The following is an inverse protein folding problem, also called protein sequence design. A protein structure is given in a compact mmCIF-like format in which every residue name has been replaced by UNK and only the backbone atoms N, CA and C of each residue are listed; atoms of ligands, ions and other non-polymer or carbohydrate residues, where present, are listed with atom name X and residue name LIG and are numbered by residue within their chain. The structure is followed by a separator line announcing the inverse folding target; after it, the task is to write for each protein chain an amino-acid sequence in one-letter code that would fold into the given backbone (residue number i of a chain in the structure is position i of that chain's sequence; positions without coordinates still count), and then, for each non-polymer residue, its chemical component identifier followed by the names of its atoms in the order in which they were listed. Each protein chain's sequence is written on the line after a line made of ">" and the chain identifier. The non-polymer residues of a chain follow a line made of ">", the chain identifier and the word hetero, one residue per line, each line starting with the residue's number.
data_IF_635319160667
#
_entry.id   IF_635319160667
#
_cell.length_a   1.000
_cell.length_b   1.000
_cell.length_c   1.000
_cell.angle_alpha   90.00
_cell.angle_beta   90.00
_cell.angle_gamma   90.00
#
_symmetry.space_group_name_H-M   'P 1'
#
loop_
_entity.id
_entity.type
_entity.pdbx_description
1 polymer ?
#
# COMPACT_ATOMS: atom_id res chain seq x y z
N UNK A 1 -12.89 4.79 -18.16
CA UNK A 1 -12.16 6.13 -17.52
C UNK A 1 -12.93 6.25 -16.14
N UNK A 2 -14.64 6.58 -16.09
CA UNK A 2 -15.17 6.73 -15.09
C UNK A 2 -14.77 5.31 -14.05
N UNK A 3 -14.97 4.21 -14.26
CA UNK A 3 -14.99 2.69 -13.65
C UNK A 3 -13.46 3.00 -12.82
N UNK A 4 -12.38 3.37 -13.67
CA UNK A 4 -11.01 3.42 -12.82
C UNK A 4 -11.10 5.04 -12.18
N UNK A 5 -11.81 5.84 -12.36
CA UNK A 5 -11.19 7.23 -11.62
C UNK A 5 -12.51 6.87 -10.17
N UNK A 6 -13.71 6.33 -10.43
CA UNK A 6 -14.66 6.04 -9.39
C UNK A 6 -14.46 4.63 -8.80
N UNK A 7 -13.31 4.07 -8.83
CA UNK A 7 -13.23 2.54 -7.86
C UNK A 7 -12.26 3.15 -6.46
N UNK A 8 -12.74 2.57 -5.61
CA UNK A 8 -11.87 2.61 -4.33
C UNK A 8 -10.43 2.40 -4.18
N UNK A 9 -9.31 2.72 -5.07
CA UNK A 9 -8.26 2.48 -4.85
C UNK A 9 -7.29 3.10 -4.33
N UNK A 10 -6.44 2.70 -3.43
CA UNK A 10 -5.72 3.19 -2.34
C UNK A 10 -4.26 4.38 -3.38
N UNK A 11 -4.33 4.05 -4.66
CA UNK A 11 -3.67 4.99 -5.55
C UNK A 11 -4.56 6.16 -6.18
N UNK A 12 -5.10 6.62 -5.07
CA UNK A 12 -6.16 7.66 -6.06
C UNK A 12 -5.28 9.18 -5.90
N UNK A 13 -5.16 10.10 -6.77
CA UNK A 13 -4.58 11.48 -6.66
C UNK A 13 -5.27 12.27 -5.65
N UNK A 14 -5.99 12.19 -4.92
CA UNK A 14 -6.58 12.69 -3.67
C UNK A 14 -5.62 12.13 -2.75
N UNK A 15 -4.79 10.79 -2.47
CA UNK A 15 -4.15 10.23 -1.02
C UNK A 15 -3.13 10.14 -1.72
N UNK A 16 -2.69 10.97 -2.61
CA UNK A 16 -1.00 11.05 -2.84
C UNK A 16 -0.34 11.91 -2.66
N UNK A 17 0.74 12.35 -2.05
CA UNK A 17 1.07 13.51 -1.42
C UNK A 17 2.66 13.24 -1.38
N UNK A 18 3.28 12.86 -2.07
CA UNK A 18 5.09 12.93 -2.33
C UNK A 18 5.61 14.42 -2.45
N UNK A 19 6.48 14.68 -1.60
CA UNK A 19 6.82 15.59 -1.87
C UNK A 19 7.96 15.50 -2.59
N UNK A 20 8.99 15.03 -2.57
CA UNK A 20 10.33 14.81 -3.43
C UNK A 20 10.75 13.25 -3.70
N UNK A 21 11.65 13.03 -4.38
CA UNK A 21 12.55 11.44 -4.69
C UNK A 21 12.78 10.90 -4.08
N UNK A 22 12.81 11.37 -2.27
CA UNK A 22 13.37 10.55 -1.17
C UNK A 22 12.27 10.06 -0.77
N UNK A 23 11.32 10.49 -0.78
CA UNK A 23 10.09 9.88 -0.19
C UNK A 23 9.17 8.69 -1.39
N UNK A 24 9.55 9.32 -2.74
CA UNK A 24 9.14 8.21 -3.35
C UNK A 24 10.24 7.19 -3.35
N UNK A 25 11.61 7.17 -3.48
CA UNK A 25 12.35 5.82 -3.16
C UNK A 25 12.10 5.73 -1.92
N UNK A 26 11.81 6.21 -0.89
CA UNK A 26 11.51 4.99 0.79
C UNK A 26 10.23 4.44 0.41
N UNK A 27 9.25 4.85 -0.56
CA UNK A 27 8.01 3.80 -0.99
C UNK A 27 8.29 2.92 -1.59
N UNK A 28 9.33 3.13 -2.53
CA UNK A 28 9.77 1.98 -3.22
C UNK A 28 10.18 0.65 -2.76
N UNK A 29 11.20 1.20 -1.39
CA UNK A 29 11.79 0.34 -1.34
C UNK A 29 10.83 -0.65 -0.47
N UNK A 30 9.77 -0.10 0.50
CA UNK A 30 8.83 -0.72 0.85
C UNK A 30 7.95 -1.24 0.04
N UNK A 31 8.12 -0.96 -1.41
CA UNK A 31 7.21 -2.16 -2.13
C UNK A 31 8.23 -3.09 -3.21
N UNK A 32 9.16 -3.60 -2.65
CA UNK A 32 10.43 -4.31 -2.75
C UNK A 32 11.19 -3.64 -4.19
N UNK A 33 11.15 -2.30 -4.20
CA UNK A 33 12.05 -2.27 -5.31
C UNK A 33 13.19 -1.16 -4.92
N UNK A 34 14.01 -1.32 -5.73
CA UNK A 34 15.84 -0.63 -5.01
C UNK A 34 15.42 0.19 -5.59
N UNK A 35 15.34 1.68 -5.48
CA UNK A 35 16.08 2.66 -6.53
C UNK A 35 17.27 2.75 -7.22
N UNK A 36 18.31 2.03 -6.68
CA UNK A 36 19.59 2.14 -6.93
C UNK A 36 19.82 0.75 -8.06
N UNK A 37 19.13 -0.40 -7.83
CA UNK A 37 18.90 -1.44 -8.94
C UNK A 37 18.01 -0.92 -10.23
N UNK A 38 19.12 -1.07 -11.47
CA UNK A 38 18.90 -0.93 -12.71
C UNK A 38 17.44 -2.19 -13.31
N UNK A 39 17.87 -3.21 -12.48
CA UNK A 39 16.74 -4.49 -12.83
C UNK A 39 15.52 -3.89 -12.39
N UNK A 40 15.03 -3.44 -11.10
CA UNK A 40 14.43 -2.95 -10.77
C UNK A 40 13.44 -1.70 -11.17
N UNK A 41 14.24 -1.08 -11.75
CA UNK A 41 13.85 0.43 -12.58
C UNK A 41 13.11 0.24 -13.75
N UNK A 42 13.77 -0.78 -14.58
CA UNK A 42 13.44 -1.50 -15.82
C UNK A 42 12.48 -2.25 -15.46
N UNK A 43 12.28 -3.27 -14.81
CA UNK A 43 10.75 -3.54 -13.93
C UNK A 43 9.84 -2.78 -14.23
N UNK A 44 9.86 -1.70 -13.45
CA UNK A 44 9.27 -0.83 -13.12
C UNK A 44 8.36 -0.25 -14.16
N UNK A 45 9.61 0.23 -15.34
CA UNK A 45 9.51 0.73 -16.71
C UNK A 45 8.88 -0.32 -17.48
N UNK A 46 8.77 -1.54 -17.52
CA UNK A 46 8.17 -2.53 -18.23
C UNK A 46 6.49 -2.49 -17.84
N UNK A 47 6.15 -2.33 -16.55
CA UNK A 47 4.85 -2.80 -15.98
C UNK A 47 3.80 -0.63 -16.14
N UNK A 48 4.47 0.02 -16.52
CA UNK A 48 4.32 1.62 -16.91
C UNK A 48 4.04 1.12 -18.29
N UNK A 49 4.98 0.55 -19.19
CA UNK A 49 5.01 0.37 -20.71
C UNK A 49 2.92 -0.47 -20.99
N UNK A 50 3.02 -1.66 -20.11
CA UNK A 50 2.22 -2.37 -20.21
C UNK A 50 1.19 -1.97 -19.84
N UNK A 51 0.56 -0.69 -18.63
CA UNK A 51 -0.66 0.03 -18.40
C UNK A 51 -0.87 0.71 -19.66
N UNK A 52 0.33 1.39 -20.11
CA UNK A 52 -0.34 2.33 -21.25
C UNK A 52 -0.78 1.60 -22.21
N UNK A 53 -0.40 0.62 -22.56
CA UNK A 53 -0.37 -0.94 -23.80
C UNK A 53 -1.76 -0.69 -23.55
N UNK A 54 -2.14 -0.97 -22.39
CA UNK A 54 -3.84 -1.66 -21.79
C UNK A 54 -4.52 -0.59 -21.81
N UNK A 55 -4.62 0.61 -21.82
CA UNK A 55 -5.32 1.69 -21.27
C UNK A 55 -5.31 1.97 -22.74
N UNK A 56 -4.43 1.86 -23.52
CA UNK A 56 -4.46 2.23 -24.76
C UNK A 56 -5.51 1.33 -25.92
N UNK A 57 -5.36 0.19 -25.68
CA UNK A 57 -5.87 -1.01 -26.54
C UNK A 57 -7.60 -0.97 -25.92
N UNK A 58 -7.56 -1.06 -24.62
CA UNK A 58 -8.98 -1.44 -23.97
C UNK A 58 -10.17 -0.36 -23.51
N UNK A 59 -9.47 0.76 -23.49
CA UNK A 59 -9.97 1.99 -23.36
C UNK A 59 -10.35 3.02 -24.25
N UNK A 60 -9.15 3.31 -25.49
CA UNK A 60 -8.70 3.77 -26.59
C UNK A 60 -8.39 5.21 -25.72
N UNK A 61 -7.99 4.97 -24.34
CA UNK A 61 -7.16 6.47 -24.07
C UNK A 61 -5.68 6.66 -24.43
N UNK A 62 -6.03 7.98 -24.63
CA UNK A 62 -4.71 7.71 -25.12
C UNK A 62 -3.70 8.56 -24.02
N UNK A 63 -2.72 8.39 -23.56
CA UNK A 63 -2.21 8.76 -22.50
C UNK A 63 -0.93 9.82 -23.04
N UNK A 64 -0.50 11.15 -22.61
CA UNK A 64 0.53 11.77 -22.83
C UNK A 64 1.66 11.20 -23.22
N UNK A 65 2.58 11.49 -24.02
CA UNK A 65 3.78 11.09 -24.07
C UNK A 65 4.86 11.44 -22.95
N UNK A 66 4.49 12.61 -22.01
CA UNK A 66 5.22 12.87 -21.06
C UNK A 66 5.10 11.97 -20.12
N UNK A 67 3.83 11.55 -19.68
CA UNK A 67 3.41 10.24 -18.82
C UNK A 67 3.88 9.01 -19.48
N UNK A 68 3.77 9.07 -20.32
CA UNK A 68 3.54 7.59 -21.09
C UNK A 68 5.52 6.78 -20.99
N UNK A 69 6.25 7.60 -21.48
CA UNK A 69 7.89 7.72 -21.19
C UNK A 69 8.67 9.13 -21.00
N UNK A 70 8.14 10.36 -20.73
CA UNK A 70 8.85 11.52 -20.59
C UNK A 70 9.38 11.81 -20.16
N UNK A 71 9.11 10.83 -18.46
CA UNK A 71 9.41 10.84 -17.19
C UNK A 71 9.61 9.52 -16.65
N UNK A 72 11.00 9.12 -15.83
CA UNK A 72 11.11 7.55 -15.35
C UNK A 72 9.74 7.42 -14.50
N UNK A 73 9.62 6.05 -14.32
CA UNK A 73 8.30 5.12 -14.17
C UNK A 73 8.00 5.80 -12.52
N UNK A 74 8.97 5.73 -11.81
CA UNK A 74 9.13 6.54 -10.33
C UNK A 74 8.43 7.59 -10.14
N UNK A 75 9.19 8.41 -10.99
CA UNK A 75 8.44 9.99 -11.19
C UNK A 75 6.92 10.27 -11.05
N UNK A 76 6.04 8.80 -12.20
CA UNK A 76 4.65 9.07 -11.90
C UNK A 76 4.03 9.56 -10.57
N UNK A 77 4.56 8.86 -9.67
CA UNK A 77 4.52 9.65 -7.95
C UNK A 77 4.39 10.71 -7.99
N UNK A 78 5.44 11.69 -8.23
CA UNK A 78 5.55 12.88 -7.72
C UNK A 78 4.63 13.71 -8.66
N UNK A 79 4.48 13.10 -10.07
CA UNK A 79 3.14 13.88 -10.86
C UNK A 79 2.08 13.47 -10.56
N UNK A 80 1.78 12.68 -9.83
CA UNK A 80 0.13 12.29 -9.36
C UNK A 80 0.00 13.27 -7.94
N UNK A 81 0.82 13.13 -7.34
CA UNK A 81 0.87 14.01 -6.23
C UNK A 81 0.98 15.60 -6.34
N UNK A 82 0.83 16.06 -7.48
CA UNK A 82 1.16 17.85 -7.50
C UNK A 82 -0.09 18.08 -8.22
N UNK A 83 -0.84 18.98 -8.18
CA UNK A 83 -2.09 19.89 -9.00
C UNK A 83 -1.16 20.26 -10.13
N UNK A 84 -1.45 19.78 -11.01
CA UNK A 84 -0.79 20.11 -12.75
C UNK A 84 -1.59 19.11 -13.84
N UNK A 85 -1.22 19.58 -15.26
CA UNK A 85 -1.77 19.36 -15.97
C UNK A 85 -1.63 17.69 -16.27
N UNK A 86 -1.15 17.35 -15.91
CA UNK A 86 -0.50 15.18 -15.96
C UNK A 86 -1.18 14.50 -15.10
N UNK A 87 -1.79 15.48 -13.52
CA UNK A 87 -1.89 14.00 -12.39
C UNK A 87 -2.82 13.61 -12.92
N UNK A 88 -4.13 13.91 -13.39
CA UNK A 88 -5.21 12.75 -13.77
C UNK A 88 -4.30 11.25 -14.69
N UNK A 89 -3.73 11.73 -15.36
CA UNK A 89 -3.34 10.50 -16.42
C UNK A 89 -2.27 10.31 -15.76
N UNK A 90 -1.16 10.31 -14.63
CA UNK A 90 -0.07 9.66 -14.14
C UNK A 90 -0.95 8.70 -13.01
N UNK A 91 -1.63 9.73 -12.33
CA UNK A 91 -2.75 8.23 -11.47
C UNK A 91 -3.48 7.20 -11.99
N UNK A 92 -3.99 7.27 -13.11
CA UNK A 92 -4.49 6.37 -14.17
C UNK A 92 -3.50 5.04 -14.19
N UNK A 93 -2.50 6.01 -14.24
CA UNK A 93 -1.55 4.68 -15.22
C UNK A 93 -0.65 3.99 -13.71
N UNK A 94 -0.54 4.84 -12.80
CA UNK A 94 -0.39 4.37 -11.54
C UNK A 94 -1.26 2.95 -11.07
N UNK A 95 -2.73 3.40 -11.46
CA UNK A 95 -3.28 2.23 -10.43
C UNK A 95 -3.54 1.06 -11.46
N UNK A 96 -3.46 1.10 -13.45
CA UNK A 96 -3.26 -0.25 -13.86
C UNK A 96 -1.84 -0.49 -13.53
N UNK A 97 -1.17 0.04 -13.44
CA UNK A 97 0.39 -0.43 -12.53
C UNK A 97 0.88 -1.62 -11.30
N UNK A 98 -0.62 -0.79 -10.29
CA UNK A 98 -0.43 -1.59 -9.26
C UNK A 98 -1.45 -2.54 -9.33
N UNK A 99 -2.63 -2.43 -10.35
CA UNK A 99 -2.95 -3.80 -10.30
C UNK A 99 -2.87 -5.05 -10.92
N UNK A 100 -1.60 -4.40 -11.70
CA UNK A 100 -0.48 -5.73 -13.04
C UNK A 100 0.48 -6.27 -11.66
N UNK A 101 0.96 -5.22 -10.99
CA UNK A 101 2.13 -5.50 -9.95
C UNK A 101 0.89 -6.77 -9.07
N UNK A 102 0.31 -6.61 -8.74
CA UNK A 102 -0.07 -7.51 -8.14
C UNK A 102 -1.00 -8.74 -8.73
N UNK A 103 -1.63 -8.79 -9.68
CA UNK A 103 -1.48 -10.29 -10.61
C UNK A 103 -0.38 -10.87 -10.75
N UNK A 104 1.13 -10.59 -11.24
CA UNK A 104 2.33 -10.85 -11.15
C UNK A 104 2.75 -11.83 -9.98
N UNK A 105 2.69 -10.36 -9.02
CA UNK A 105 2.72 -11.28 -7.91
C UNK A 105 2.32 -12.51 -6.69
N UNK A 106 0.51 -12.27 -7.57
CA UNK A 106 0.09 -13.85 -7.50
C UNK A 106 0.71 -14.88 -8.55
N UNK A 107 0.85 -14.68 -9.39
CA UNK A 107 1.39 -15.99 -10.87
C UNK A 107 2.42 -16.32 -9.82
N UNK A 108 3.23 -15.38 -9.73
CA UNK A 108 4.72 -15.69 -8.96
C UNK A 108 4.68 -16.40 -7.73
N UNK A 109 3.36 -16.59 -6.64
CA UNK A 109 3.11 -17.05 -5.56
C UNK A 109 3.01 -18.48 -5.87
N UNK A 110 2.31 -18.94 -6.88
CA UNK A 110 1.61 -20.32 -7.52
C UNK A 110 2.86 -20.92 -8.06
N UNK A 111 3.86 -20.64 -8.90
CA UNK A 111 4.65 -21.08 -9.24
C UNK A 111 6.10 -21.55 -8.63
N UNK A 112 6.09 -20.86 -7.74
CA UNK A 112 7.51 -20.79 -6.48
C UNK A 112 6.99 -22.08 -5.80
N UNK A 113 7.82 -23.32 -5.33
CA UNK A 113 7.66 -23.94 -4.85
C UNK A 113 8.02 -24.17 -3.08
N UNK A 114 7.26 -23.10 -2.84
CA UNK A 114 7.56 -22.19 -1.81
C UNK A 114 6.29 -22.36 -0.42
N UNK A 115 6.26 -23.57 0.85
CA UNK A 115 5.27 -23.53 1.40
C UNK A 115 5.22 -22.47 2.17
N UNK A 116 3.89 -22.39 2.58
CA UNK A 116 2.69 -20.90 3.63
C UNK A 116 3.57 -21.04 4.93
N UNK A 117 4.43 -21.61 5.05
CA UNK A 117 5.01 -21.83 6.43
C UNK A 117 6.55 -21.05 6.07
N UNK A 118 7.20 -21.32 5.22
CA UNK A 118 8.38 -20.49 4.47
C UNK A 118 7.88 -19.51 4.16
N UNK A 119 6.80 -18.26 3.74
CA UNK A 119 6.42 -17.43 3.33
C UNK A 119 6.43 -17.18 5.03
N UNK A 120 5.66 -17.69 5.38
CA UNK A 120 4.63 -16.80 6.64
C UNK A 120 6.31 -17.08 7.77
N UNK A 121 7.21 -17.38 7.90
CA UNK A 121 8.53 -17.35 8.47
C UNK A 121 8.96 -16.05 8.44
N UNK A 122 8.98 -16.03 6.93
CA UNK A 122 10.06 -14.72 6.29
C UNK A 122 9.63 -13.14 6.97
N UNK A 123 7.85 -13.28 6.78
CA UNK A 123 7.03 -12.34 6.97
C UNK A 123 7.48 -11.90 8.29
N UNK A 124 7.37 -13.21 9.29
CA UNK A 124 7.16 -12.87 11.07
C UNK A 124 8.76 -12.36 11.43
N UNK A 125 9.79 -12.80 10.78
CA UNK A 125 11.41 -12.36 10.84
C UNK A 125 11.31 -10.90 10.70
N UNK A 126 10.67 -10.60 9.90
CA UNK A 126 11.12 -9.00 8.87
C UNK A 126 10.05 -7.80 9.94
N UNK A 127 8.63 -8.51 9.96
CA UNK A 127 8.07 -7.74 10.88
C UNK A 127 9.03 -7.85 11.96
N UNK A 128 9.22 -8.80 12.92
CA UNK A 128 9.99 -8.55 14.09
C UNK A 128 11.15 -7.80 14.67
N UNK A 129 11.56 -7.84 13.40
CA UNK A 129 13.18 -6.96 13.32
C UNK A 129 12.61 -5.29 12.84
N UNK A 130 11.47 -5.30 12.34
CA UNK A 130 11.28 -3.90 12.32
C UNK A 130 10.62 -3.20 13.72
N UNK A 131 9.92 -4.08 14.11
CA UNK A 131 9.15 -3.78 15.56
C UNK A 131 9.96 -3.01 16.41
N UNK A 132 11.25 -4.09 16.41
CA UNK A 132 12.38 -4.14 17.75
C UNK A 132 13.09 -3.00 17.17
N UNK A 133 13.55 -2.30 15.95
CA UNK A 133 13.47 -1.66 15.53
C UNK A 133 13.66 -0.32 15.66
N UNK A 134 12.12 -0.15 15.50
CA UNK A 134 11.14 0.86 16.02
C UNK A 134 10.98 1.46 17.56
N UNK A 135 11.17 0.14 18.37
CA UNK A 135 11.37 0.04 19.69
C UNK A 135 12.61 0.88 20.25
N UNK A 136 13.48 0.37 19.65
CA UNK A 136 15.30 1.09 19.76
C UNK A 136 15.43 2.57 19.44
N UNK A 137 14.27 2.82 18.28
CA UNK A 137 14.42 4.13 17.87
C UNK A 137 13.56 5.10 18.98
N UNK A 138 13.15 4.91 19.97
CA UNK A 138 12.04 4.73 21.02
C UNK A 138 10.50 5.10 21.10
N UNK A 139 9.98 4.64 19.33
CA UNK A 139 8.68 4.47 19.83
C UNK A 139 7.77 3.58 20.42
N UNK A 140 6.78 4.20 21.42
CA UNK A 140 5.74 4.24 22.75
C UNK A 140 5.15 2.96 22.23
N UNK A 141 5.81 1.50 21.94
CA UNK A 141 5.15 0.40 21.41
C UNK A 141 5.42 -0.44 22.96
N UNK A 142 4.72 -0.58 23.85
CA UNK A 142 4.22 -1.67 24.82
C UNK A 142 4.48 -2.93 24.83
N UNK A 143 3.61 -3.04 23.71
CA UNK A 143 3.32 -4.73 23.71
C UNK A 143 3.38 -5.29 21.90
N UNK A 144 4.10 -6.01 21.69
CA UNK A 144 4.31 -6.66 20.24
C UNK A 144 3.88 -8.16 20.35
N UNK A 145 3.10 -8.93 19.53
CA UNK A 145 2.58 -9.90 19.55
C UNK A 145 2.09 -10.23 18.41
N UNK A 146 2.31 -11.98 18.15
CA UNK A 146 1.95 -12.63 16.55
C UNK A 146 1.46 -13.52 16.71
N UNK A 147 0.61 -14.11 16.08
CA UNK A 147 -0.20 -15.54 15.83
C UNK A 147 -0.43 -15.92 14.49
N UNK A 148 -0.17 -17.04 13.97
CA UNK A 148 -0.57 -17.76 13.34
C UNK A 148 -1.87 -18.90 13.20
N UNK A 149 -2.84 -18.42 12.27
CA UNK A 149 -3.93 -19.79 12.24
C UNK A 149 -3.34 -20.59 12.48
N UNK A 150 -3.83 -21.83 13.02
CA UNK A 150 -3.49 -23.56 12.53
C UNK A 150 -4.72 -24.28 11.39
N UNK A 151 -4.00 -24.62 10.63
CA UNK A 151 -4.76 -25.08 9.81
C UNK A 151 -5.91 -25.85 10.26
N UNK A 152 -5.89 -26.22 10.97
CA UNK A 152 -7.68 -26.88 11.90
C UNK A 152 -8.62 -26.18 11.67
N UNK A 153 -8.44 -24.69 12.60
CA UNK A 153 -9.21 -23.82 12.49
C UNK A 153 -9.50 -23.13 11.14
N UNK A 154 -8.44 -23.11 10.55
CA UNK A 154 -8.84 -22.88 9.24
C UNK A 154 -9.94 -23.84 8.49
N UNK A 155 -9.85 -24.96 7.97
CA UNK A 155 -10.88 -26.20 7.89
C UNK A 155 -11.84 -25.92 8.62
N UNK A 156 -12.54 -25.56 10.04
CA UNK A 156 -12.92 -25.52 10.83
C UNK A 156 -13.52 -24.07 10.21
N UNK A 157 -13.48 -23.03 9.85
CA UNK A 157 -13.73 -21.69 9.18
C UNK A 157 -14.42 -21.66 8.38
N UNK A 158 -13.61 -22.72 7.06
CA UNK A 158 -14.02 -23.13 5.68
C UNK A 158 -15.45 -23.60 5.66
N UNK A 159 -15.62 -24.91 6.84
CA UNK A 159 -16.79 -25.49 6.38
C UNK A 159 -17.61 -24.80 7.13
N UNK A 160 -17.26 -24.24 8.23
CA UNK A 160 -18.82 -23.11 8.76
C UNK A 160 -19.52 -21.92 7.83
N UNK A 161 -18.51 -21.76 6.78
CA UNK A 161 -19.03 -20.46 5.91
C UNK A 161 -19.33 -21.10 4.67
N UNK A 162 -20.49 -21.20 4.05
CA UNK A 162 -21.08 -21.54 2.41
C UNK A 162 -19.93 -20.91 1.37
N UNK A 163 -19.86 -19.83 1.78
CA UNK A 163 -19.81 -18.32 0.77
C UNK A 163 -18.27 -18.18 0.71
N UNK A 164 -16.97 -19.18 1.77
CA UNK A 164 -15.61 -18.84 1.74
C UNK A 164 -14.88 -19.60 1.27
N UNK A 165 -14.35 -19.15 -0.27
CA UNK A 165 -13.33 -19.68 -0.79
C UNK A 165 -12.19 -19.75 0.10
N UNK A 166 -11.33 -20.67 0.47
CA UNK A 166 -9.85 -21.19 1.32
C UNK A 166 -9.00 -19.87 0.59
N UNK A 167 -9.25 -19.34 -0.82
CA UNK A 167 -8.28 -18.00 -1.80
C UNK A 167 -8.36 -17.00 -0.98
N UNK A 168 -10.09 -16.60 -0.49
CA UNK A 168 -10.00 -15.43 -0.02
C UNK A 168 -10.16 -15.19 2.11
N UNK A 169 -9.49 -16.75 2.67
CA UNK A 169 -8.62 -16.68 3.90
C UNK A 169 -7.40 -15.38 3.61
N UNK A 170 -7.52 -14.52 4.33
CA UNK A 170 -6.67 -13.31 4.35
C UNK A 170 -6.12 -13.42 5.41
N UNK A 171 -6.50 -13.87 6.24
CA UNK A 171 -6.48 -13.48 7.50
C UNK A 171 -5.12 -14.85 8.10
N UNK A 172 -4.54 -15.32 7.65
CA UNK A 172 -3.48 -16.25 8.26
C UNK A 172 -2.18 -16.11 9.17
N UNK A 173 -1.97 -14.80 9.06
CA UNK A 173 -0.88 -14.34 10.72
C UNK A 173 -1.84 -13.03 10.56
N UNK A 174 -1.25 -13.01 12.26
CA UNK A 174 -2.07 -11.45 13.45
C UNK A 174 -1.02 -11.02 13.59
N UNK A 175 -0.81 -9.71 13.73
CA UNK A 175 0.34 -8.83 14.23
C UNK A 175 -0.87 -8.07 15.51
N UNK A 176 -0.34 -7.99 16.85
CA UNK A 176 -0.81 -6.58 17.56
C UNK A 176 0.00 -5.85 18.30
N UNK A 177 0.41 -4.87 17.81
CA UNK A 177 0.91 -3.72 18.35
C UNK A 177 0.06 -3.10 19.71
N UNK A 178 0.37 -2.71 20.61
CA UNK A 178 -0.05 -1.96 21.63
C UNK A 178 0.95 -0.77 21.88
N UNK A 179 0.10 0.44 21.77
CA UNK A 179 0.73 1.42 22.21
C UNK A 179 0.43 2.27 23.88
N UNK A 180 1.48 3.01 24.44
CA UNK A 180 0.94 3.35 25.74
C UNK A 180 -0.22 4.33 25.89
N UNK A 181 -0.61 5.14 24.55
CA UNK A 181 -1.76 6.18 24.56
C UNK A 181 -1.71 6.04 22.96
N UNK A 182 -3.22 6.72 23.10
CA UNK A 182 -3.85 6.58 21.43
C UNK A 182 -2.87 8.26 20.73
N UNK A 183 -2.49 9.13 21.38
CA UNK A 183 -1.54 9.71 20.74
C UNK A 183 -0.47 9.25 20.36
N UNK A 184 0.19 8.31 20.70
CA UNK A 184 1.31 7.66 19.81
C UNK A 184 0.64 7.04 18.48
N UNK A 185 -0.44 6.30 18.64
CA UNK A 185 -0.67 5.36 17.16
C UNK A 185 -0.55 6.17 16.05
N UNK A 186 -0.65 7.50 15.78
CA UNK A 186 -0.69 8.32 14.36
C UNK A 186 1.03 8.28 13.99
N UNK A 187 1.74 8.21 14.68
CA UNK A 187 3.82 8.40 14.67
C UNK A 187 3.69 6.79 14.33
N UNK A 188 3.42 5.41 14.92
CA UNK A 188 3.70 4.13 14.98
C UNK A 188 2.71 4.09 13.51
N UNK A 189 1.88 4.18 13.42
CA UNK A 189 1.12 4.14 12.13
C UNK A 189 2.51 4.60 10.64
N UNK A 190 2.22 5.66 11.12
CA UNK A 190 3.60 5.98 9.85
C UNK A 190 4.76 5.49 9.95
N UNK A 191 5.58 5.12 10.81
CA UNK A 191 6.70 4.23 10.78
C UNK A 191 6.61 2.84 10.19
N UNK A 192 5.31 2.53 10.57
CA UNK A 192 5.06 0.64 10.21
C UNK A 192 4.50 1.13 8.24
N UNK A 193 3.82 2.30 8.14
CA UNK A 193 4.04 2.76 6.45
C UNK A 193 4.99 2.86 5.49
N UNK A 194 5.83 3.49 6.46
CA UNK A 194 7.26 3.65 5.81
C UNK A 194 8.25 2.52 6.08
N UNK A 195 8.01 1.74 6.50
CA UNK A 195 9.49 0.49 6.66
C UNK A 195 7.94 -0.89 6.36
N UNK A 196 6.97 -1.32 6.56
CA UNK A 196 6.96 -2.46 6.92
C UNK A 196 5.76 -2.79 5.64
N UNK A 197 4.48 -1.71 5.79
CA UNK A 197 3.21 -1.95 5.14
C UNK A 197 2.80 -0.59 4.05
N UNK A 198 3.41 -0.56 3.31
CA UNK A 198 2.85 0.55 2.46
C UNK A 198 1.40 0.64 2.19
N UNK A 199 1.16 2.21 1.96
CA UNK A 199 -0.46 2.43 2.40
C UNK A 199 -1.12 1.80 0.83
N UNK A 200 -0.70 1.88 -0.21
CA UNK A 200 -1.06 1.20 -1.14
C UNK A 200 -1.87 -0.58 -1.07
N UNK A 201 -0.79 -1.15 0.17
CA UNK A 201 -1.28 -2.42 0.62
C UNK A 201 -2.56 -2.61 1.47
N UNK A 202 -2.74 -1.36 2.16
CA UNK A 202 -4.09 -1.26 2.58
C UNK A 202 -5.40 -1.78 1.98
N UNK A 203 -6.05 -2.57 2.32
CA UNK A 203 -8.06 -3.23 1.68
C UNK A 203 -8.39 -2.44 2.14
N UNK A 204 -9.42 -1.25 0.88
CA UNK A 204 -10.36 -0.60 1.57
C UNK A 204 -11.50 -1.00 1.98
N UNK A 205 -11.96 -0.90 3.38
CA UNK A 205 -13.68 -1.24 3.66
C UNK A 205 -13.21 -2.72 4.20
N UNK A 206 -12.07 -3.23 4.70
CA UNK A 206 -11.54 -4.38 5.65
C UNK A 206 -10.51 -3.31 6.45
N UNK A 207 -10.52 -2.22 6.54
CA UNK A 207 -9.86 -1.73 7.80
C UNK A 207 -10.94 -0.93 8.60
N UNK A 208 -11.27 -1.12 9.99
CA UNK A 208 -11.80 -0.77 11.02
C UNK A 208 -11.02 0.25 11.76
N UNK A 209 -11.34 1.69 11.74
CA UNK A 209 -10.28 2.52 12.93
C UNK A 209 -11.99 2.47 14.09
N UNK A 210 -11.10 1.85 15.43
CA UNK A 210 -12.07 1.90 16.68
C UNK A 210 -11.03 3.01 17.89
N UNK A 211 -10.00 2.98 17.65
CA UNK A 211 -9.02 3.54 18.04
C UNK A 211 -8.86 5.15 18.01
N UNK A 212 -8.99 5.89 17.05
CA UNK A 212 -8.32 6.75 16.65
C UNK A 212 -9.73 7.88 16.41
N UNK A 213 -9.53 8.98 17.47
CA UNK A 213 -10.76 10.37 17.73
C UNK A 213 -10.01 11.05 16.21
N UNK A 214 -10.58 10.82 15.04
CA UNK A 214 -9.45 11.59 14.13
C UNK A 214 -9.83 13.63 14.34
N UNK A 215 -11.39 13.05 14.64
CA UNK A 215 -11.91 14.75 14.70
C UNK A 215 -11.07 15.40 16.12
N UNK A 216 -10.46 14.63 17.60
CA UNK A 216 -9.49 15.41 17.82
C UNK A 216 -8.17 15.31 17.38
N UNK A 217 -7.76 14.73 16.79
CA UNK A 217 -6.67 14.98 16.39
C UNK A 217 -6.40 15.99 15.05
N UNK A 218 -7.75 16.23 14.68
CA UNK A 218 -7.43 17.63 13.68
C UNK A 218 -7.73 18.63 14.22
N UNK A 219 -8.29 18.55 15.32
CA UNK A 219 -8.69 19.51 16.24
C UNK A 219 -7.45 20.25 17.35
N UNK A 220 -6.54 19.42 17.87
CA UNK A 220 -4.70 19.42 18.31
C UNK A 220 -3.94 19.45 17.56
N UNK A 221 -3.87 19.20 16.44
CA UNK A 221 -2.65 19.18 15.11
C UNK A 221 -2.81 20.64 14.22
N UNK A 222 -2.20 22.05 14.39
CA UNK A 222 -2.52 22.94 13.56
C UNK A 222 -2.27 22.56 12.50
N UNK A 223 -1.27 21.41 11.87
CA UNK A 223 -1.11 21.05 10.73
C UNK A 223 -2.26 20.41 9.83
N UNK A 224 -2.99 19.85 10.33
CA UNK A 224 -4.70 18.93 9.96
C UNK A 224 -5.58 20.16 9.98
N UNK A 225 -5.69 21.11 11.11
CA UNK A 225 -6.61 21.91 10.72
C UNK A 225 -6.62 22.77 9.53
N UNK A 226 -5.63 23.12 8.97
CA UNK A 226 -5.60 23.42 7.11
C UNK A 226 -6.15 22.21 6.51
N UNK A 227 -6.37 21.01 6.72
CA UNK A 227 -6.63 20.10 6.25
C UNK A 227 -8.19 20.04 6.04
N UNK A 228 -8.85 20.40 7.64
CA UNK A 228 -10.44 20.37 7.33
C UNK A 228 -11.51 20.89 6.64
N UNK A 229 -11.42 22.20 5.79
CA UNK A 229 -12.11 21.93 4.67
C UNK A 229 -12.52 21.49 3.71
N UNK A 230 -11.16 20.78 3.48
CA UNK A 230 -10.93 19.95 2.00
C UNK A 230 -11.70 18.36 2.68
N UNK A 231 -11.68 18.24 4.01
CA UNK A 231 -12.26 16.76 4.31
C UNK A 231 -13.97 16.65 4.33
N UNK A 232 -14.22 18.59 4.53
CA UNK A 232 -15.69 17.93 4.65
C UNK A 232 -16.82 18.54 3.25
N UNK A 233 -16.07 18.65 2.08
CA UNK A 233 -16.39 18.77 0.89
C UNK A 233 -16.62 17.17 -0.01
N UNK A 234 -16.68 16.22 0.74
CA UNK A 234 -17.29 14.92 -0.04
C UNK A 234 -18.04 14.02 1.09
#
# INVERSE_FOLDING_TARGET
>A
IRILLAGSSVLDWHHLAFADLDQVHRFLRVNEFDPSSAIDMERLENVRAEAVEYLTRHFGYRIPDEVAEGVPAHELLLLASRRARFQTYACIVLKVMHVLQHLDGREILFKLPVSDDQVFGLIESKVVQIVDQMRSAGLPIVEFAWSRKERDSLITKLLAKRDTLAAHVYDKIRFRLICRRWEDLPSVIRELCNRLVPFNYVIPGQSVNTLLPFEKIFEIQPATQRLRPELQSD
#
